data_IF_147764409253
#
_entry.id   IF_147764409253
#
_cell.length_a   1.000
_cell.length_b   1.000
_cell.length_c   1.000
_cell.angle_alpha   90.00
_cell.angle_beta   90.00
_cell.angle_gamma   90.00
#
_symmetry.space_group_name_H-M   'P 1'
#
loop_
_entity.id
_entity.type
_entity.pdbx_description
1 polymer ?
#
# COMPACT_ATOMS: atom_id res chain seq x y z
N UNK A 1 21.73 19.95 -16.81
CA UNK A 1 21.76 19.11 -15.40
C UNK A 1 21.12 17.54 -16.00
N UNK A 2 22.26 16.88 -16.26
CA UNK A 2 21.54 15.93 -17.40
C UNK A 2 20.93 14.78 -16.02
N UNK A 3 19.53 14.79 -15.86
CA UNK A 3 18.71 13.70 -15.64
C UNK A 3 18.84 12.05 -16.17
N UNK A 4 19.52 11.41 -15.29
CA UNK A 4 19.96 10.17 -15.62
C UNK A 4 19.22 9.36 -16.40
N UNK A 5 18.92 9.41 -17.66
CA UNK A 5 18.42 8.22 -18.60
C UNK A 5 18.79 6.99 -18.41
N UNK A 6 19.19 5.95 -17.78
CA UNK A 6 19.26 4.70 -17.67
C UNK A 6 18.77 3.89 -16.41
N UNK A 7 17.76 3.75 -15.64
CA UNK A 7 16.98 2.21 -15.24
C UNK A 7 17.00 1.10 -15.96
N UNK A 8 18.36 0.52 -16.33
CA UNK A 8 18.20 -0.20 -17.74
C UNK A 8 17.68 -1.72 -17.65
N UNK A 9 16.33 -1.70 -16.82
CA UNK A 9 15.20 -2.95 -16.50
C UNK A 9 14.03 -2.19 -15.68
N UNK A 10 12.91 -2.16 -16.05
CA UNK A 10 11.72 -2.18 -14.96
C UNK A 10 11.60 -3.56 -14.89
N UNK A 11 12.80 -3.91 -13.99
CA UNK A 11 12.52 -5.27 -12.92
C UNK A 11 12.85 -4.65 -11.19
N UNK A 12 12.16 -5.19 -10.61
CA UNK A 12 12.54 -4.83 -9.30
C UNK A 12 12.90 -6.41 -8.33
N UNK A 13 14.17 -5.72 -7.54
CA UNK A 13 14.46 -6.76 -6.85
C UNK A 13 14.23 -6.80 -5.60
N UNK A 14 13.85 -7.85 -5.01
CA UNK A 14 13.83 -8.30 -3.38
C UNK A 14 14.74 -8.87 -2.55
N UNK A 15 14.58 -8.81 -1.26
CA UNK A 15 16.08 -9.55 -0.05
C UNK A 15 14.75 -10.33 0.45
N UNK A 16 13.78 -10.59 0.22
CA UNK A 16 12.68 -11.24 1.12
C UNK A 16 11.60 -11.20 2.53
N UNK A 17 11.71 -10.17 3.06
CA UNK A 17 11.10 -9.28 3.89
C UNK A 17 9.61 -9.28 3.45
N UNK A 18 9.09 -8.79 1.97
CA UNK A 18 8.00 -8.49 1.73
C UNK A 18 7.06 -10.50 1.90
N UNK A 19 8.24 -11.00 0.74
CA UNK A 19 7.49 -11.96 0.51
C UNK A 19 7.34 -12.94 1.53
N UNK A 20 8.09 -12.79 3.10
CA UNK A 20 7.86 -13.26 4.74
C UNK A 20 6.61 -12.68 5.23
N UNK A 21 5.86 -11.51 5.38
CA UNK A 21 5.03 -11.04 5.51
C UNK A 21 3.85 -11.24 4.70
N UNK A 22 4.37 -11.63 3.31
CA UNK A 22 2.83 -12.50 2.59
C UNK A 22 2.61 -13.57 3.16
N UNK A 23 3.60 -14.46 3.76
CA UNK A 23 3.29 -15.89 4.47
C UNK A 23 2.67 -15.74 5.69
N UNK A 24 3.51 -14.70 6.67
CA UNK A 24 2.72 -14.94 7.95
C UNK A 24 1.05 -14.42 8.04
N UNK A 25 0.88 -13.42 6.84
CA UNK A 25 -0.45 -12.98 6.77
C UNK A 25 -1.19 -14.17 6.52
N UNK A 26 -0.81 -15.49 5.40
CA UNK A 26 -1.83 -16.57 5.33
C UNK A 26 -1.59 -17.36 6.45
N UNK A 27 -0.51 -17.44 7.17
CA UNK A 27 -0.77 -18.14 8.41
C UNK A 27 -1.44 -17.98 9.23
N UNK A 28 -1.73 -16.79 9.46
CA UNK A 28 -2.42 -16.29 10.85
C UNK A 28 -3.81 -15.92 10.06
N UNK A 29 -4.04 -16.24 8.79
CA UNK A 29 -5.79 -15.89 8.29
C UNK A 29 -6.08 -14.01 8.23
N UNK A 30 -4.76 -13.14 8.22
CA UNK A 30 -4.70 -12.19 7.84
C UNK A 30 -4.98 -11.41 6.46
N UNK A 31 -5.46 -10.80 6.12
CA UNK A 31 -5.90 -10.18 5.03
C UNK A 31 -5.14 -9.09 4.50
N UNK A 32 -3.42 -8.97 4.48
CA UNK A 32 -2.61 -8.14 3.93
C UNK A 32 -2.47 -8.21 2.34
N UNK A 33 -2.90 -7.74 1.63
CA UNK A 33 -3.70 -7.68 0.05
C UNK A 33 -2.90 -6.97 -0.65
N UNK A 34 -2.47 -5.84 0.19
CA UNK A 34 -1.86 -4.47 -0.66
C UNK A 34 0.01 -5.11 -0.47
N UNK A 35 0.42 -5.22 0.83
CA UNK A 35 1.54 -6.06 0.52
C UNK A 35 1.70 -7.39 -0.05
N UNK A 36 1.18 -8.32 0.03
CA UNK A 36 0.88 -9.41 -1.03
C UNK A 36 1.21 -9.15 -2.82
N UNK A 37 0.10 -8.13 -3.43
CA UNK A 37 0.37 -7.42 -4.39
C UNK A 37 1.13 -6.63 -4.71
N UNK A 38 1.73 -6.02 -3.88
CA UNK A 38 3.72 -4.78 -4.09
C UNK A 38 4.07 -6.32 -4.10
N UNK A 39 4.62 -7.52 -3.18
CA UNK A 39 5.17 -8.54 -3.81
C UNK A 39 5.18 -9.47 -5.08
N UNK A 40 3.95 -9.22 -5.64
CA UNK A 40 3.18 -10.13 -6.99
C UNK A 40 3.83 -8.91 -7.95
N UNK A 41 3.76 -7.73 -7.80
CA UNK A 41 4.19 -6.59 -8.58
C UNK A 41 5.92 -7.25 -8.95
N UNK A 42 6.60 -6.62 -7.82
CA UNK A 42 8.09 -7.73 -7.82
C UNK A 42 8.13 -8.53 -8.87
N UNK A 43 7.43 -9.53 -8.37
CA UNK A 43 8.11 -11.39 -9.12
C UNK A 43 7.56 -10.89 -10.92
N UNK A 44 6.47 -10.36 -10.90
CA UNK A 44 6.38 -9.84 -12.61
C UNK A 44 7.32 -8.83 -12.90
N UNK A 45 7.86 -7.79 -12.61
CA UNK A 45 8.65 -7.07 -13.02
C UNK A 45 9.31 -8.19 -13.55
N UNK A 46 10.08 -9.00 -12.75
CA UNK A 46 11.29 -9.75 -13.06
C UNK A 46 10.81 -10.45 -14.27
N UNK A 47 9.87 -10.98 -14.55
CA UNK A 47 9.22 -11.40 -15.57
C UNK A 47 9.57 -11.14 -16.77
N UNK A 48 10.66 -10.25 -17.35
CA UNK A 48 10.52 -9.28 -18.23
C UNK A 48 10.55 -9.70 -20.14
N UNK A 49 11.16 -11.03 -20.02
CA UNK A 49 11.13 -11.22 -21.36
C UNK A 49 9.77 -11.65 -21.78
N UNK A 50 9.18 -12.90 -20.42
CA UNK A 50 7.49 -13.07 -20.84
C UNK A 50 6.74 -11.77 -21.11
N UNK A 51 7.48 -10.93 -20.61
CA UNK A 51 6.11 -9.58 -20.72
C UNK A 51 6.42 -9.00 -21.90
N UNK A 52 7.59 -9.11 -22.34
CA UNK A 52 7.98 -8.25 -23.39
C UNK A 52 7.57 -9.14 -24.66
N UNK A 53 7.80 -10.78 -24.57
CA UNK A 53 6.99 -11.40 -26.14
C UNK A 53 5.13 -11.68 -25.49
N UNK A 54 4.90 -11.35 -24.70
CA UNK A 54 2.96 -11.35 -24.60
C UNK A 54 2.72 -9.97 -25.20
N UNK A 55 3.37 -8.93 -24.81
CA UNK A 55 3.13 -7.43 -25.36
C UNK A 55 3.03 -7.60 -26.92
N UNK A 56 3.38 -8.34 -27.58
CA UNK A 56 3.52 -8.54 -29.08
C UNK A 56 2.31 -9.32 -29.51
N UNK A 57 1.42 -10.09 -28.69
CA UNK A 57 0.63 -10.80 -29.17
C UNK A 57 -0.60 -10.45 -28.41
N UNK A 58 -0.83 -10.05 -27.07
CA UNK A 58 -1.80 -9.20 -26.18
C UNK A 58 -2.41 -7.62 -26.79
N UNK A 59 -3.20 -7.51 -26.91
CA UNK A 59 -3.67 -5.98 -26.97
C UNK A 59 -4.29 -5.63 -26.32
N UNK A 60 -4.21 -4.18 -25.81
CA UNK A 60 -4.91 -3.75 -24.27
C UNK A 60 -6.14 -2.24 -25.22
N UNK A 61 -6.50 -1.63 -24.14
CA UNK A 61 -7.53 -0.32 -24.51
C UNK A 61 -6.55 0.27 -25.14
N UNK A 62 -6.68 1.43 -26.18
CA UNK A 62 -6.16 2.78 -26.38
C UNK A 62 -6.67 3.73 -25.92
N UNK A 63 -7.54 4.08 -24.99
CA UNK A 63 -7.94 4.89 -24.77
C UNK A 63 -7.22 6.17 -23.92
N UNK A 64 -7.35 7.32 -23.46
CA UNK A 64 -6.70 8.65 -22.98
C UNK A 64 -7.53 8.59 -21.84
N UNK A 65 -6.90 9.48 -21.11
CA UNK A 65 -7.55 10.39 -19.85
C UNK A 65 -8.23 11.60 -20.68
N UNK A 66 -9.22 11.38 -20.23
CA UNK A 66 -10.20 12.58 -20.31
C UNK A 66 -10.63 13.85 -19.26
N UNK A 67 -10.56 14.73 -19.68
CA UNK A 67 -10.56 15.58 -18.44
C UNK A 67 -9.33 16.94 -18.06
N UNK A 68 -9.42 17.44 -17.33
CA UNK A 68 -8.50 18.05 -16.44
C UNK A 68 -7.69 16.94 -16.03
N UNK A 69 -6.32 16.90 -16.50
CA UNK A 69 -4.90 16.21 -15.65
C UNK A 69 -4.65 16.44 -14.15
N UNK A 70 -4.61 18.36 -13.82
CA UNK A 70 -4.48 18.40 -12.53
C UNK A 70 -5.57 18.17 -11.77
N UNK A 71 -6.68 18.24 -11.83
CA UNK A 71 -8.13 17.27 -11.51
C UNK A 71 -7.61 15.76 -10.89
N UNK A 72 -7.32 15.00 -11.74
CA UNK A 72 -7.13 13.57 -11.66
C UNK A 72 -5.61 13.46 -10.39
N UNK A 73 -4.90 14.39 -11.21
CA UNK A 73 -3.62 14.18 -10.08
C UNK A 73 -3.95 14.40 -8.72
N UNK A 74 -4.75 15.20 -8.68
CA UNK A 74 -5.68 15.21 -7.21
C UNK A 74 -6.46 13.68 -6.22
N UNK A 75 -7.32 13.37 -7.67
CA UNK A 75 -7.85 12.21 -7.27
C UNK A 75 -6.60 11.22 -7.12
N UNK A 76 -5.50 10.78 -7.74
CA UNK A 76 -4.69 10.23 -7.34
C UNK A 76 -3.90 10.35 -5.93
N UNK A 77 -3.86 11.71 -5.82
CA UNK A 77 -3.08 12.03 -4.12
C UNK A 77 -4.20 11.52 -3.22
N UNK A 78 -5.29 11.11 -3.37
CA UNK A 78 -6.84 11.04 -2.72
C UNK A 78 -6.72 9.59 -2.30
N UNK A 79 -6.62 9.18 -3.64
CA UNK A 79 -6.12 7.43 -4.08
C UNK A 79 -4.87 7.09 -3.21
N UNK A 80 -3.69 7.50 -3.47
CA UNK A 80 -2.75 7.00 -2.58
C UNK A 80 -2.31 7.38 -1.27
N UNK A 81 -3.31 8.35 -0.91
CA UNK A 81 -3.42 8.78 0.40
C UNK A 81 -4.49 7.12 1.30
N UNK A 82 -5.38 6.88 0.85
CA UNK A 82 -6.83 5.97 0.92
C UNK A 82 -5.85 4.80 1.05
N UNK A 83 -5.16 4.16 -0.33
CA UNK A 83 -4.53 2.77 -0.21
C UNK A 83 -3.33 2.88 1.13
N UNK A 84 -2.55 3.81 1.48
CA UNK A 84 -1.46 3.64 2.58
C UNK A 84 -2.38 3.88 4.03
N UNK A 85 -3.55 4.09 4.02
CA UNK A 85 -4.03 4.05 5.53
C UNK A 85 -4.54 2.86 5.31
N UNK A 86 -4.84 2.05 4.17
CA UNK A 86 -5.27 0.39 4.51
C UNK A 86 -4.19 -0.56 4.58
N UNK A 87 -3.51 -0.25 3.79
CA UNK A 87 -1.53 -0.87 4.04
C UNK A 87 -1.85 -1.40 5.11
N UNK A 88 -1.23 0.26 6.25
CA UNK A 88 -1.33 0.01 7.88
C UNK A 88 -1.88 -0.94 8.39
N UNK A 89 -3.54 0.03 7.69
CA UNK A 89 -4.48 -0.91 9.05
C UNK A 89 -4.15 -2.36 8.53
N UNK A 90 -3.91 -2.97 7.70
CA UNK A 90 -3.76 -4.43 7.14
C UNK A 90 -2.52 -4.68 7.78
N UNK A 91 -1.54 -3.88 8.18
CA UNK A 91 -0.11 -4.71 8.94
C UNK A 91 -0.57 -4.45 10.11
N UNK A 92 -1.01 -3.50 10.97
CA UNK A 92 -1.62 -3.72 12.59
C UNK A 92 -2.24 -4.68 12.59
N UNK A 93 -3.41 -5.17 12.00
CA UNK A 93 -4.15 -6.58 12.00
C UNK A 93 -2.97 -7.55 12.16
N UNK A 94 -2.10 -7.93 11.41
CA UNK A 94 -1.14 -8.92 11.45
C UNK A 94 -0.38 -8.85 12.29
N UNK A 95 0.10 -7.98 13.11
CA UNK A 95 0.66 -7.42 13.95
C UNK A 95 0.43 -8.19 15.74
N UNK A 96 -1.34 -7.50 15.15
CA UNK A 96 -1.97 -8.37 16.53
C UNK A 96 -2.17 -9.71 16.43
N UNK A 97 -2.53 -10.29 15.63
CA UNK A 97 -2.98 -11.83 15.44
C UNK A 97 -1.70 -12.36 15.80
N UNK A 98 -0.41 -12.22 15.24
CA UNK A 98 0.97 -12.23 15.68
C UNK A 98 1.24 -12.58 17.23
N UNK A 99 0.41 -11.34 18.00
CA UNK A 99 1.02 -11.12 19.25
C UNK A 99 0.42 -11.84 20.25
N UNK A 100 -1.10 -12.24 19.85
CA UNK A 100 -1.97 -13.06 20.16
C UNK A 100 -1.29 -14.64 20.36
N UNK A 101 -0.84 -15.09 19.34
CA UNK A 101 -0.35 -16.23 19.01
C UNK A 101 1.07 -17.05 19.82
N UNK A 102 1.91 -15.57 19.54
CA UNK A 102 3.11 -15.44 20.26
C UNK A 102 3.32 -14.98 21.85
N UNK A 103 2.08 -14.58 22.23
CA UNK A 103 1.74 -14.13 23.45
C UNK A 103 2.52 -12.92 24.17
N UNK A 104 2.72 -12.03 22.75
CA UNK A 104 4.06 -10.92 23.08
C UNK A 104 2.55 -9.62 23.66
N UNK A 105 3.38 -9.00 24.55
CA UNK A 105 2.50 -7.72 24.99
C UNK A 105 2.86 -6.52 24.57
N UNK A 106 2.77 -6.36 22.83
CA UNK A 106 2.84 -5.42 21.93
C UNK A 106 2.40 -3.98 22.15
N UNK A 107 3.00 -2.69 22.23
CA UNK A 107 2.15 -1.70 22.19
C UNK A 107 2.99 -0.30 21.12
N UNK A 108 1.43 -0.92 19.94
CA UNK A 108 1.17 -0.16 18.62
C UNK A 108 1.33 0.83 18.19
N UNK A 109 0.99 1.74 19.74
CA UNK A 109 1.70 3.29 19.70
C UNK A 109 2.92 3.21 19.87
N UNK A 110 3.66 2.84 20.33
CA UNK A 110 5.10 3.04 20.56
C UNK A 110 5.64 2.26 19.56
N UNK A 111 5.60 1.20 18.74
CA UNK A 111 6.04 0.99 17.46
C UNK A 111 5.88 2.10 16.25
N UNK A 112 4.75 2.47 16.26
CA UNK A 112 4.47 3.35 15.56
C UNK A 112 5.19 4.91 15.49
N UNK A 113 5.23 5.03 16.84
CA UNK A 113 6.07 6.42 16.68
C UNK A 113 7.54 6.03 16.56
N UNK A 114 8.10 4.97 17.15
CA UNK A 114 9.55 4.40 16.56
C UNK A 114 10.08 4.11 14.81
N UNK A 115 8.87 3.91 14.46
CA UNK A 115 9.31 4.19 13.15
C UNK A 115 8.73 5.66 12.86
N UNK A 116 8.68 6.50 13.12
CA UNK A 116 8.68 8.17 13.15
C UNK A 116 10.50 8.73 12.59
N UNK A 117 11.39 7.85 13.14
CA UNK A 117 12.36 8.09 12.91
C UNK A 117 13.38 6.68 12.34
N UNK A 118 14.40 7.38 11.38
CA UNK A 118 15.13 6.47 10.93
C UNK A 118 14.96 5.45 10.08
N UNK A 119 13.91 4.94 10.00
CA UNK A 119 13.02 4.06 8.93
C UNK A 119 12.72 4.23 8.17
N UNK A 120 12.69 3.50 7.27
CA UNK A 120 12.09 3.87 5.15
C UNK A 120 11.23 4.21 5.59
N UNK A 121 10.02 4.07 6.39
CA UNK A 121 8.44 4.01 6.03
C UNK A 121 8.36 5.41 7.03
N UNK A 122 9.22 6.13 7.59
CA UNK A 122 9.52 7.45 8.37
C UNK A 122 8.33 8.47 7.56
N UNK A 123 7.30 9.34 8.14
CA UNK A 123 6.20 10.01 7.70
C UNK A 123 5.28 10.57 8.85
N UNK A 124 4.89 11.72 8.13
CA UNK A 124 3.91 12.20 9.57
C UNK A 124 2.89 11.40 10.00
N UNK A 125 2.20 10.69 8.97
CA UNK A 125 1.48 9.69 9.42
C UNK A 125 1.23 8.86 10.19
N UNK A 126 2.40 8.46 10.52
CA UNK A 126 2.32 7.63 12.00
C UNK A 126 2.60 8.30 13.03
N UNK A 127 2.41 9.93 13.28
CA UNK A 127 1.98 10.14 14.41
C UNK A 127 0.37 10.27 14.69
N UNK A 128 -0.12 9.93 13.53
CA UNK A 128 -1.95 9.84 13.16
C UNK A 128 -2.09 8.46 13.96
N UNK A 129 -1.20 7.35 13.21
CA UNK A 129 -1.35 6.12 13.98
C UNK A 129 -1.22 6.18 15.92
N UNK A 130 0.09 6.44 15.93
CA UNK A 130 0.50 6.52 17.28
C UNK A 130 -1.19 7.27 18.12
N UNK A 131 -1.47 8.62 18.08
CA UNK A 131 -2.69 9.12 18.42
C UNK A 131 -3.76 8.07 19.03
N UNK A 132 -4.53 7.44 17.43
CA UNK A 132 -5.35 6.69 17.44
C UNK A 132 -5.13 5.43 18.32
N UNK A 133 -4.05 4.79 18.87
CA UNK A 133 -3.37 3.99 19.94
C UNK A 133 -3.16 4.49 21.35
N UNK A 134 -3.05 5.37 21.16
CA UNK A 134 -3.15 6.65 22.61
C UNK A 134 -4.99 6.82 22.83
N UNK A 135 -5.35 7.04 22.07
CA UNK A 135 -6.57 6.93 22.62
C UNK A 135 -7.81 6.28 22.69
N UNK A 136 -7.27 4.36 22.00
CA UNK A 136 -7.39 3.27 22.41
C UNK A 136 -6.79 2.33 21.76
N UNK A 137 -5.87 1.53 23.06
CA UNK A 137 -4.69 0.41 22.78
C UNK A 137 -4.95 -0.53 22.21
N UNK A 138 -6.57 -0.98 22.44
CA UNK A 138 -7.08 -1.80 22.45
C UNK A 138 -7.92 -1.73 20.69
N UNK A 139 -7.40 -1.04 19.91
CA UNK A 139 -8.15 -0.64 18.56
C UNK A 139 -7.93 -2.23 17.86
N UNK A 140 -8.55 -2.71 17.43
CA UNK A 140 -8.83 -3.52 16.34
C UNK A 140 -8.33 -3.45 15.10
N UNK A 141 -8.53 -2.32 14.52
CA UNK A 141 -8.39 -1.85 12.81
C UNK A 141 -8.72 -0.14 13.29
N UNK A 142 -7.00 0.13 12.33
CA UNK A 142 -6.95 1.93 12.23
C UNK A 142 -8.78 2.61 11.60
N UNK A 143 -9.28 1.71 10.97
CA UNK A 143 -10.43 2.07 9.78
C UNK A 143 -11.77 2.65 10.94
N UNK A 144 -11.50 1.99 12.68
CA UNK A 144 -12.23 2.26 13.47
C UNK A 144 -12.01 3.78 14.02
N UNK A 145 -10.74 4.03 14.13
CA UNK A 145 -11.01 5.34 14.63
C UNK A 145 -11.29 6.57 13.76
N UNK A 146 -11.76 7.77 14.59
CA UNK A 146 -12.13 8.91 13.80
C UNK A 146 -11.67 9.44 13.09
N UNK A 147 -10.40 9.53 12.94
CA UNK A 147 -9.15 10.48 12.20
C UNK A 147 -9.24 9.76 10.87
N UNK A 148 -9.04 8.36 11.18
CA UNK A 148 -9.12 7.13 9.49
C UNK A 148 -10.08 7.22 8.96
N UNK A 149 -11.26 6.89 10.43
CA UNK A 149 -12.62 7.38 8.76
C UNK A 149 -13.15 8.33 8.09
N UNK A 150 -12.68 9.53 8.89
CA UNK A 150 -12.74 11.08 8.24
C UNK A 150 -11.79 11.13 6.68
N UNK A 151 -10.78 10.78 7.08
CA UNK A 151 -9.35 10.60 5.81
C UNK A 151 -10.34 9.50 4.44
N UNK A 152 -10.68 8.54 5.02
CA UNK A 152 -11.34 7.64 4.22
C UNK A 152 -12.63 7.84 3.82
N UNK A 153 -13.33 8.53 4.00
CA UNK A 153 -14.53 9.11 3.73
C UNK A 153 -14.45 10.51 2.80
N UNK A 154 -13.51 11.19 3.22
CA UNK A 154 -12.88 12.27 1.90
C UNK A 154 -12.36 11.55 0.60
N UNK A 155 -11.56 10.55 0.67
CA UNK A 155 -10.89 9.88 -0.56
C UNK A 155 -11.42 8.97 -0.88
N UNK A 156 -12.42 8.07 -0.23
CA UNK A 156 -12.73 7.02 -1.22
C UNK A 156 -13.60 6.96 -2.41
N UNK A 157 -14.19 8.49 -2.71
CA UNK A 157 -14.82 8.50 -4.07
C UNK A 157 -13.94 9.21 -5.25
N UNK A 158 -12.22 10.02 -4.98
CA UNK A 158 -11.25 10.14 -5.23
C UNK A 158 -10.55 7.97 -6.00
N UNK A 159 -11.07 7.60 -4.88
CA UNK A 159 -10.10 6.18 -4.94
C UNK A 159 -10.78 5.25 -5.94
N UNK A 160 -12.21 5.04 -6.19
CA UNK A 160 -12.75 4.50 -6.88
C UNK A 160 -12.68 5.16 -8.47
N UNK A 161 -12.81 6.41 -8.30
CA UNK A 161 -12.85 6.77 -9.87
C UNK A 161 -10.85 6.47 -10.31
N UNK A 162 -10.25 6.44 -9.54
CA UNK A 162 -9.01 6.35 -9.97
C UNK A 162 -8.71 4.87 -10.71
N UNK A 163 -9.35 4.02 -9.60
CA UNK A 163 -9.31 1.87 -9.61
C UNK A 163 -10.17 2.55 -11.19
N UNK A 164 -11.40 2.47 -11.06
CA UNK A 164 -12.20 2.86 -12.54
C UNK A 164 -11.77 3.06 -13.68
N UNK A 165 -10.95 4.19 -13.79
CA UNK A 165 -9.88 5.10 -14.56
C UNK A 165 -9.08 4.42 -15.23
N UNK A 166 -8.16 3.87 -14.31
CA UNK A 166 -6.97 2.64 -14.76
C UNK A 166 -7.67 1.37 -15.26
N UNK A 167 -8.42 0.73 -14.67
CA UNK A 167 -9.09 -0.46 -15.84
C UNK A 167 -9.55 -0.28 -16.63
N UNK A 168 -9.99 0.91 -17.04
CA UNK A 168 -10.67 1.47 -18.28
C UNK A 168 -9.97 1.78 -19.61
N UNK A 169 -8.32 2.22 -18.82
CA UNK A 169 -6.92 2.51 -19.76
C UNK A 169 -6.17 1.81 -19.62
N UNK A 170 -6.58 0.24 -19.08
CA UNK A 170 -5.51 -0.75 -19.31
C UNK A 170 -4.45 -0.48 -18.59
N UNK A 171 -4.27 0.05 -17.38
CA UNK A 171 -3.25 0.47 -16.14
C UNK A 171 -3.35 -0.55 -14.91
#
# INVERSE_FOLDING_TARGET
CKILPCCCSLVSLQKGTGKWTAIAALQHGIPVTLIGEAVFARCLSSLKDQRVEASKILSGPTGKLTGDPTEFVEHIRKALYASKIVSYAQGFMLLRSAAHDYKWNLNYGAIALMWRGGCIIRSAFLGNIKAAFDKNPSLSCLLLDTFFVDAIRDCQTSWRHVVATAAQLGI
#
